data_IF_643520779162
#
_entry.id   IF_643520779162
#
_cell.length_a   1.000
_cell.length_b   1.000
_cell.length_c   1.000
_cell.angle_alpha   90.00
_cell.angle_beta   90.00
_cell.angle_gamma   90.00
#
_symmetry.space_group_name_H-M   'P 1'
#
loop_
_entity.id
_entity.type
_entity.pdbx_description
1 polymer ?
#
# COMPACT_ATOMS: atom_id res chain seq x y z
N UNK A 1 -6.32 16.37 -8.13
CA UNK A 1 -6.21 15.18 -9.09
C UNK A 1 -5.29 14.72 -8.24
N UNK A 2 -5.46 13.03 -8.23
CA UNK A 2 -4.41 12.31 -7.91
C UNK A 2 -3.30 12.24 -8.82
N UNK A 3 -2.17 12.01 -8.49
CA UNK A 3 -1.02 11.54 -9.75
C UNK A 3 -0.82 10.19 -9.46
N UNK A 4 -0.92 9.17 -10.41
CA UNK A 4 -0.55 7.69 -10.54
C UNK A 4 0.82 7.89 -11.07
N UNK A 5 1.69 9.18 -11.43
CA UNK A 5 2.98 8.52 -11.54
C UNK A 5 3.81 8.51 -10.48
N UNK A 6 3.49 8.91 -9.46
CA UNK A 6 4.02 9.21 -8.18
C UNK A 6 4.73 7.88 -7.96
N UNK A 7 5.74 7.33 -7.96
CA UNK A 7 6.45 6.01 -7.34
C UNK A 7 5.73 6.20 -5.92
N UNK A 8 6.08 5.02 -5.36
CA UNK A 8 5.56 4.23 -3.62
C UNK A 8 6.31 3.05 -3.04
N UNK A 9 7.15 3.59 -2.60
CA UNK A 9 7.97 2.44 -1.72
C UNK A 9 7.24 1.85 -0.77
N UNK A 10 6.56 0.36 -1.34
CA UNK A 10 5.62 -0.44 -0.44
C UNK A 10 6.87 -1.37 0.11
N UNK A 11 7.85 -1.56 -0.20
CA UNK A 11 8.73 -2.61 1.09
C UNK A 11 9.24 -2.26 1.88
N UNK A 12 8.98 -2.97 2.99
CA UNK A 12 8.67 -2.86 4.72
C UNK A 12 7.04 -2.45 5.32
N UNK A 13 6.61 -2.61 4.04
CA UNK A 13 5.15 -1.90 4.84
C UNK A 13 4.10 -2.95 5.08
N UNK A 14 4.35 -4.34 5.54
CA UNK A 14 3.93 -5.42 5.83
C UNK A 14 2.43 -5.40 4.74
N UNK A 15 3.14 -5.49 3.13
CA UNK A 15 2.51 -5.85 2.18
C UNK A 15 2.43 -7.21 1.85
N UNK A 16 1.64 -8.09 1.84
CA UNK A 16 1.75 -9.51 0.93
C UNK A 16 1.77 -8.93 -0.54
N UNK A 17 1.75 -8.36 -1.40
CA UNK A 17 1.63 -7.47 -2.84
C UNK A 17 4.11 -7.44 -2.71
N UNK A 18 4.39 -7.13 -2.03
CA UNK A 18 5.51 -6.86 -2.15
C UNK A 18 6.88 -7.92 -0.79
N UNK A 19 6.43 -8.02 0.09
CA UNK A 19 7.21 -8.36 1.75
C UNK A 19 7.14 -9.85 1.55
N UNK A 20 6.55 -10.68 0.64
CA UNK A 20 6.25 -12.22 0.76
C UNK A 20 6.59 -12.68 -0.32
N UNK A 21 7.64 -11.93 -1.57
CA UNK A 21 7.62 -12.22 -2.44
C UNK A 21 8.67 -13.79 -2.37
N UNK A 22 9.73 -13.99 -1.21
CA UNK A 22 10.16 -14.79 -1.32
C UNK A 22 9.36 -16.19 -0.76
N UNK A 23 8.85 -16.11 0.18
CA UNK A 23 7.88 -16.64 0.73
C UNK A 23 7.10 -17.45 -0.95
N UNK A 24 6.55 -16.54 -1.45
CA UNK A 24 5.44 -16.91 -2.53
C UNK A 24 6.08 -17.44 -3.91
N UNK A 25 7.00 -16.97 -3.58
CA UNK A 25 7.56 -17.26 -5.24
C UNK A 25 9.04 -17.55 -5.04
N UNK A 26 9.66 -18.13 -3.95
CA UNK A 26 11.28 -18.46 -3.86
C UNK A 26 12.28 -17.36 -3.89
N UNK A 27 11.82 -16.43 -4.76
CA UNK A 27 12.92 -15.30 -5.09
C UNK A 27 12.40 -13.66 -4.46
N UNK A 28 13.11 -12.74 -4.59
CA UNK A 28 13.06 -11.65 -3.15
C UNK A 28 12.92 -10.86 -4.21
N UNK A 29 13.93 -10.85 -5.57
CA UNK A 29 13.90 -9.68 -6.46
C UNK A 29 13.29 -9.29 -7.82
N UNK A 30 11.90 -10.16 -6.89
CA UNK A 30 10.83 -9.59 -8.58
C UNK A 30 9.99 -8.40 -8.28
N UNK A 31 9.69 -8.29 -9.42
CA UNK A 31 8.54 -7.32 -9.40
C UNK A 31 7.32 -7.83 -9.49
N UNK A 32 6.46 -7.48 -8.30
CA UNK A 32 5.06 -7.87 -7.48
C UNK A 32 3.96 -7.35 -8.73
N UNK A 33 3.45 -8.15 -9.87
CA UNK A 33 1.97 -7.92 -10.81
C UNK A 33 1.01 -8.92 -10.62
N UNK A 34 1.24 -9.39 -9.03
CA UNK A 34 0.04 -10.32 -8.97
C UNK A 34 -1.12 -10.89 -8.19
N UNK A 35 -1.31 -9.99 -7.57
CA UNK A 35 -2.61 -9.78 -6.37
C UNK A 35 -2.78 -8.42 -6.29
N UNK A 36 -4.63 -8.57 -6.48
CA UNK A 36 -5.20 -7.08 -6.68
C UNK A 36 -5.42 -6.28 -5.77
N UNK A 37 -4.30 -6.00 -5.74
CA UNK A 37 -3.75 -4.21 -5.01
C UNK A 37 -3.45 -3.43 -5.99
N UNK A 38 -3.44 -2.18 -5.29
CA UNK A 38 -2.98 -1.37 -6.31
C UNK A 38 -1.83 -0.21 -6.10
N UNK A 39 -0.87 0.25 -5.98
CA UNK A 39 0.48 0.50 -5.60
C UNK A 39 -0.04 2.12 -5.86
N UNK A 40 -1.44 2.71 -5.46
CA UNK A 40 -1.06 4.27 -5.22
C UNK A 40 -1.57 4.23 -3.88
N UNK A 41 -1.89 5.41 -3.58
CA UNK A 41 -2.40 6.29 -2.61
C UNK A 41 -3.98 5.90 -2.50
N UNK A 42 -4.28 5.99 -1.49
CA UNK A 42 -6.10 6.03 -1.00
C UNK A 42 -6.23 7.53 -1.74
N UNK A 43 -7.39 7.53 -1.93
CA UNK A 43 -7.58 9.07 -2.45
C UNK A 43 -7.81 9.97 -1.47
N UNK A 44 -8.18 11.53 -1.34
CA UNK A 44 -7.82 11.98 -0.41
C UNK A 44 -8.98 12.08 0.30
N UNK A 45 -10.44 12.22 0.11
CA UNK A 45 -11.58 12.09 0.98
C UNK A 45 -11.28 10.76 2.18
N UNK A 46 -10.36 9.59 1.24
CA UNK A 46 -10.62 8.64 2.25
C UNK A 46 -9.65 8.88 3.39
N UNK A 47 -8.05 9.40 3.32
CA UNK A 47 -7.69 9.97 4.25
C UNK A 47 -8.04 11.15 5.35
N UNK A 48 -8.49 11.60 4.44
CA UNK A 48 -8.96 12.75 5.73
C UNK A 48 -10.29 12.20 6.66
N UNK A 49 -11.19 11.16 6.21
CA UNK A 49 -11.97 10.18 7.06
C UNK A 49 -10.96 9.70 8.17
N UNK A 50 -10.22 8.91 7.41
CA UNK A 50 -9.26 8.22 8.70
C UNK A 50 -8.64 9.37 9.63
N UNK A 51 -8.18 10.61 9.08
CA UNK A 51 -7.92 11.46 10.60
C UNK A 51 -8.71 12.03 11.16
N UNK A 52 -9.71 12.05 10.68
CA UNK A 52 -10.85 12.80 11.83
C UNK A 52 -11.19 11.48 12.62
N UNK A 53 -11.38 9.92 12.38
CA UNK A 53 -11.29 9.12 13.04
C UNK A 53 -10.21 8.88 13.91
N UNK A 54 -8.77 9.09 13.54
CA UNK A 54 -7.76 9.18 14.50
C UNK A 54 -8.11 10.67 15.21
N UNK A 55 -8.22 11.45 15.10
CA UNK A 55 -8.62 12.77 16.14
C UNK A 55 -9.74 11.95 16.85
N UNK A 56 -10.49 11.42 16.40
CA UNK A 56 -11.75 11.41 17.87
C UNK A 56 -11.07 11.06 18.64
N UNK A 57 -10.07 9.78 18.65
CA UNK A 57 -9.35 9.14 19.52
C UNK A 57 -9.92 8.05 20.51
N UNK A 58 -11.11 7.52 19.82
CA UNK A 58 -11.90 6.60 20.39
C UNK A 58 -11.79 5.10 18.86
N UNK A 59 -11.13 3.75 19.11
CA UNK A 59 -10.65 3.11 18.19
C UNK A 59 -11.41 1.44 18.96
#
# INVERSE_FOLDING_TARGET
>A
MIDFNQPIKRINTNSVKWDTLKETYGHSDLLPLWIADMDFKAAPFILTAFEQLIHHGIF
#
